data_IF_090823337935
#
_entry.id   IF_090823337935
#
_cell.length_a   1.000
_cell.length_b   1.000
_cell.length_c   1.000
_cell.angle_alpha   90.00
_cell.angle_beta   90.00
_cell.angle_gamma   90.00
#
_symmetry.space_group_name_H-M   'P 1'
#
loop_
_entity.id
_entity.type
_entity.pdbx_description
1 polymer ?
#
# COMPACT_ATOMS: atom_id res chain seq x y z
N UNK A 1 -13.63 -19.95 -6.14
CA UNK A 1 -13.91 -18.51 -5.21
C UNK A 1 -14.73 -17.84 -5.54
N UNK A 2 -16.20 -17.37 -5.47
CA UNK A 2 -17.19 -16.77 -5.81
C UNK A 2 -16.68 -15.53 -5.83
N UNK A 3 -16.93 -14.22 -6.61
CA UNK A 3 -16.53 -12.99 -6.94
C UNK A 3 -17.05 -12.15 -5.45
N UNK A 4 -16.54 -11.67 -4.60
CA UNK A 4 -17.12 -10.93 -3.67
C UNK A 4 -18.35 -10.28 -4.05
N UNK A 5 -19.32 -9.71 -3.68
CA UNK A 5 -20.00 -8.72 -3.92
C UNK A 5 -19.18 -7.47 -3.70
N UNK A 6 -18.98 -6.52 -4.26
CA UNK A 6 -18.13 -5.08 -4.28
C UNK A 6 -18.77 -4.55 -2.79
N UNK A 7 -20.49 -4.49 -2.97
CA UNK A 7 -20.89 -3.61 -2.14
C UNK A 7 -21.06 -4.75 -0.04
N UNK A 8 -21.28 -5.78 -0.32
CA UNK A 8 -20.53 -6.44 1.09
C UNK A 8 -19.31 -6.60 1.38
N UNK A 9 -18.72 -6.40 0.35
CA UNK A 9 -17.06 -6.35 0.79
C UNK A 9 -16.76 -4.76 1.39
N UNK A 10 -17.10 -3.74 0.74
CA UNK A 10 -17.23 -2.57 1.32
C UNK A 10 -17.91 -2.00 2.44
N UNK A 11 -19.62 -3.15 3.20
CA UNK A 11 -19.55 -3.03 4.56
C UNK A 11 -18.71 -3.81 5.31
N UNK A 12 -18.18 -4.92 4.82
CA UNK A 12 -17.16 -5.57 5.65
C UNK A 12 -15.65 -4.93 6.38
N UNK A 13 -15.43 -3.86 5.20
CA UNK A 13 -14.49 -3.13 5.60
C UNK A 13 -14.57 -1.58 5.95
N UNK A 14 -16.05 -1.53 6.25
CA UNK A 14 -16.75 -0.61 6.85
C UNK A 14 -17.27 -0.62 8.42
N UNK A 15 -17.27 -2.25 8.87
CA UNK A 15 -17.14 -2.59 10.08
C UNK A 15 -16.26 -2.30 10.83
N UNK A 16 -16.34 -1.94 12.12
CA UNK A 16 -15.00 -2.18 13.06
C UNK A 16 -14.47 -3.47 13.55
N UNK A 17 -13.70 -3.84 13.55
CA UNK A 17 -12.89 -5.82 13.58
C UNK A 17 -12.28 -5.11 14.89
N UNK A 18 -12.20 -6.85 15.64
CA UNK A 18 -11.28 -6.49 16.89
C UNK A 18 -9.55 -6.53 16.72
N UNK A 19 -9.84 -6.45 15.23
CA UNK A 19 -7.96 -6.44 15.06
C UNK A 19 -7.61 -4.97 14.38
N UNK A 20 -8.97 -4.45 14.27
CA UNK A 20 -8.02 -2.99 13.52
C UNK A 20 -7.51 -2.03 14.56
N UNK A 21 -7.46 -2.30 15.77
CA UNK A 21 -5.91 -1.39 16.52
C UNK A 21 -4.98 -2.22 16.47
N UNK A 22 -4.97 -3.16 16.03
CA UNK A 22 -3.58 -4.33 15.61
C UNK A 22 -2.30 -2.86 15.34
N UNK A 23 -1.57 -3.23 15.55
CA UNK A 23 -0.31 -2.29 15.28
C UNK A 23 0.48 -2.39 13.55
N UNK A 24 0.31 -2.08 12.72
CA UNK A 24 0.98 -2.27 11.80
C UNK A 24 2.33 -1.71 11.88
N UNK A 25 3.77 -2.62 11.33
CA UNK A 25 4.90 -2.15 11.55
C UNK A 25 4.97 -2.13 10.14
N UNK A 26 5.37 -0.32 10.08
CA UNK A 26 6.46 0.20 9.03
C UNK A 26 7.62 0.46 9.43
N UNK A 27 8.99 0.71 8.87
CA UNK A 27 9.78 1.37 9.50
C UNK A 27 9.78 2.95 8.82
N UNK A 28 10.43 3.66 9.81
CA UNK A 28 10.13 5.16 9.64
C UNK A 28 10.98 5.29 8.10
N UNK A 29 12.16 4.62 7.53
CA UNK A 29 12.11 4.44 6.26
C UNK A 29 11.51 4.29 5.13
N UNK A 30 10.30 3.31 5.28
CA UNK A 30 9.29 2.67 4.20
C UNK A 30 8.45 4.02 4.43
N UNK A 31 8.24 4.50 5.91
CA UNK A 31 7.19 5.45 5.78
C UNK A 31 7.40 6.75 4.84
N UNK A 32 8.65 7.18 4.86
CA UNK A 32 9.19 8.38 4.11
C UNK A 32 9.23 8.14 3.09
N UNK A 33 9.33 6.76 2.39
CA UNK A 33 9.45 6.19 0.62
C UNK A 33 8.32 6.17 0.13
N UNK A 34 7.35 6.00 1.12
CA UNK A 34 6.16 5.44 0.43
C UNK A 34 5.29 6.93 0.37
N UNK A 35 5.95 8.27 1.57
CA UNK A 35 5.13 9.38 1.08
C UNK A 35 5.72 10.11 0.34
N UNK A 36 6.88 9.61 -0.49
CA UNK A 36 7.69 10.77 -1.30
C UNK A 36 6.70 9.94 -2.55
N UNK A 37 6.85 9.21 -2.77
CA UNK A 37 6.47 8.07 -4.31
C UNK A 37 5.02 9.02 -4.36
N UNK A 38 3.92 8.67 -2.99
CA UNK A 38 2.72 9.16 -3.47
C UNK A 38 2.48 10.55 -3.74
N UNK A 39 3.47 11.78 -2.96
CA UNK A 39 3.38 13.18 -3.23
C UNK A 39 3.93 13.12 -4.64
N UNK A 40 5.00 12.90 -5.31
CA UNK A 40 5.64 12.83 -6.60
C UNK A 40 4.20 12.07 -7.37
N UNK A 41 3.88 11.10 -7.31
CA UNK A 41 2.47 10.77 -7.99
C UNK A 41 1.48 11.94 -8.48
N UNK A 42 1.37 12.32 -7.44
CA UNK A 42 0.29 13.54 -7.28
C UNK A 42 0.53 14.96 -7.54
N UNK A 43 1.78 15.27 -7.96
CA UNK A 43 2.93 16.32 -8.67
C UNK A 43 2.85 15.93 -10.17
N UNK A 44 2.35 14.60 -10.30
CA UNK A 44 2.81 14.35 -12.28
C UNK A 44 4.00 13.62 -12.55
N UNK A 45 4.58 13.43 -11.59
CA UNK A 45 6.14 12.56 -11.73
C UNK A 45 5.51 10.85 -13.02
N UNK A 46 5.52 11.02 -13.75
CA UNK A 46 4.77 9.52 -14.69
C UNK A 46 5.59 8.30 -14.11
N UNK A 47 7.07 8.76 -13.53
CA UNK A 47 7.58 7.67 -12.88
C UNK A 47 6.88 6.88 -11.57
N UNK A 48 5.86 7.71 -11.10
CA UNK A 48 5.27 8.01 -9.58
C UNK A 48 3.92 7.30 -9.51
N UNK A 49 3.46 7.67 -10.62
CA UNK A 49 1.84 7.63 -10.94
C UNK A 49 0.95 5.74 -10.91
N UNK A 50 1.68 5.30 -11.32
CA UNK A 50 1.46 4.15 -10.97
C UNK A 50 1.79 3.07 -9.79
N UNK A 51 3.24 3.93 -9.21
CA UNK A 51 3.72 3.20 -8.12
C UNK A 51 2.81 3.72 -6.76
N UNK A 52 2.83 4.65 -7.31
CA UNK A 52 1.49 5.35 -6.55
C UNK A 52 0.54 4.13 -5.78
N UNK A 53 -0.36 3.35 -6.04
CA UNK A 53 -0.76 2.26 -6.47
C UNK A 53 -0.44 0.76 -5.77
N UNK A 54 1.19 0.80 -6.22
CA UNK A 54 1.92 -0.52 -5.78
C UNK A 54 2.51 0.13 -4.02
N UNK A 55 2.29 1.81 -3.75
CA UNK A 55 1.96 1.83 -2.23
C UNK A 55 1.48 1.43 -1.53
N UNK A 56 -0.17 1.71 -2.11
CA UNK A 56 -1.21 1.13 -1.48
C UNK A 56 -1.43 -0.19 -1.34
N UNK A 57 -0.87 -1.05 -2.59
CA UNK A 57 -0.96 -2.48 -2.64
C UNK A 57 -0.23 -3.00 -1.57
N UNK A 58 1.46 -2.04 -0.95
CA UNK A 58 2.38 -2.66 0.07
C UNK A 58 1.43 -2.22 1.41
N UNK A 59 1.12 -0.58 1.54
CA UNK A 59 0.24 -0.59 3.04
C UNK A 59 -1.22 -1.82 3.16
N UNK A 60 -2.07 -2.27 2.31
CA UNK A 60 -2.88 -3.21 2.57
C UNK A 60 -2.23 -4.66 2.90
N UNK A 61 -1.16 -4.55 2.07
CA UNK A 61 -0.48 -6.20 2.86
C UNK A 61 -0.21 -6.33 3.81
N UNK A 62 0.43 -4.91 4.11
CA UNK A 62 1.14 -4.95 5.66
C UNK A 62 0.30 -4.94 6.41
N UNK A 63 -1.01 -4.45 6.37
CA UNK A 63 -2.51 -4.81 7.30
C UNK A 63 -2.67 -5.64 7.29
N UNK A 64 -2.67 -6.45 6.38
CA UNK A 64 -3.46 -7.65 6.21
C UNK A 64 -2.47 -8.89 7.16
N UNK A 65 -1.06 -8.71 6.56
CA UNK A 65 0.14 -9.81 7.81
C UNK A 65 0.03 -9.14 9.35
N UNK A 66 -0.28 -8.38 9.50
CA UNK A 66 0.20 -7.73 10.76
C UNK A 66 -1.55 -8.35 11.82
N UNK A 67 -2.73 -8.42 11.12
CA UNK A 67 -3.88 -9.06 11.47
C UNK A 67 -3.79 -10.44 11.58
N UNK A 68 -3.38 -11.27 10.37
CA UNK A 68 -3.18 -12.39 10.18
C UNK A 68 -4.56 -12.79 9.29
N UNK A 69 -4.38 -13.80 8.53
CA UNK A 69 -5.09 -13.37 7.18
C UNK A 69 -6.47 -14.69 7.42
N UNK A 70 -7.84 -13.42 7.39
CA UNK A 70 -9.06 -14.45 7.34
C UNK A 70 -9.64 -15.24 6.10
N UNK A 71 -8.96 -14.75 5.03
CA UNK A 71 -9.33 -15.19 3.70
C UNK A 71 -8.10 -15.53 2.92
N UNK A 72 -7.33 -16.32 3.06
CA UNK A 72 -6.21 -16.95 2.91
C UNK A 72 -4.80 -16.05 1.65
N UNK A 73 -3.96 -16.48 1.58
CA UNK A 73 -2.59 -16.11 1.82
C UNK A 73 -2.98 -14.90 0.10
N UNK A 74 -2.34 -13.33 0.40
CA UNK A 74 -2.23 -12.61 -0.28
C UNK A 74 -1.56 -12.95 -1.61
N UNK A 75 -1.61 -12.62 -2.79
CA UNK A 75 -0.90 -13.04 -4.25
C UNK A 75 0.72 -12.45 -3.85
N UNK A 76 0.73 -11.44 -3.32
CA UNK A 76 2.09 -10.87 -2.62
C UNK A 76 2.34 -10.09 -1.87
N UNK A 77 3.40 -10.71 -0.76
CA UNK A 77 3.92 -10.79 0.57
C UNK A 77 3.37 -8.76 0.32
N UNK A 78 3.45 -8.02 1.49
CA UNK A 78 4.51 -6.81 1.82
C UNK A 78 5.83 -6.67 1.91
N UNK A 79 6.58 -7.48 1.75
CA UNK A 79 8.47 -7.57 1.65
C UNK A 79 8.56 -7.86 0.43
N UNK A 80 7.73 -8.22 -0.90
CA UNK A 80 7.95 -8.30 -2.04
C UNK A 80 7.34 -7.01 -2.91
N UNK A 81 6.25 -6.50 -2.81
CA UNK A 81 5.96 -5.03 -2.62
C UNK A 81 6.60 -4.00 -1.97
N UNK A 82 7.82 -4.68 -0.93
CA UNK A 82 8.47 -3.28 -0.46
C UNK A 82 9.88 -2.92 -1.33
N UNK A 83 10.23 -4.61 -1.66
CA UNK A 83 11.49 -4.72 -2.59
C UNK A 83 11.21 -4.04 -4.69
N UNK A 84 9.88 -4.05 -4.31
CA UNK A 84 9.86 -3.23 -5.57
C UNK A 84 9.82 -1.83 -5.46
N UNK A 85 9.24 -1.16 -4.48
CA UNK A 85 9.57 0.26 -3.86
C UNK A 85 10.75 1.04 -3.28
N UNK A 86 11.30 -0.33 -2.59
CA UNK A 86 12.65 0.42 -2.12
C UNK A 86 13.64 0.39 -3.47
N UNK A 87 13.67 -0.32 -4.46
CA UNK A 87 14.37 -0.34 -5.99
C UNK A 87 14.28 0.77 -6.86
N UNK A 88 13.39 1.81 -6.57
CA UNK A 88 12.49 2.76 -7.45
C UNK A 88 13.62 4.05 -7.20
N UNK A 89 14.27 4.87 -7.31
CA UNK A 89 14.93 6.02 -7.46
C UNK A 89 14.15 7.17 -6.05
N UNK A 90 15.05 7.92 -5.56
CA UNK A 90 14.30 9.08 -4.50
C UNK A 90 13.21 9.53 -5.40
N UNK A 91 12.09 10.28 -5.30
CA UNK A 91 11.55 10.62 -6.04
C UNK A 91 12.37 12.25 -6.17
N UNK A 92 12.26 12.96 -6.70
CA UNK A 92 12.50 14.34 -6.98
C UNK A 92 11.76 15.35 -6.17
N UNK A 93 11.97 16.34 -4.96
CA UNK A 93 11.16 17.37 -4.23
C UNK A 93 10.17 17.81 -5.73
N UNK A 94 9.01 18.62 -5.55
CA UNK A 94 8.31 19.20 -6.43
C UNK A 94 7.84 18.88 -7.85
N UNK A 95 6.63 19.53 -8.81
CA UNK A 95 6.67 18.69 -9.83
C UNK A 95 7.59 18.93 -11.12
N UNK A 96 7.74 17.64 -11.49
CA UNK A 96 8.69 17.30 -12.89
C UNK A 96 8.96 18.36 -13.19
N UNK A 97 10.93 18.35 -13.70
CA UNK A 97 10.95 19.61 -14.90
C UNK A 97 10.93 18.96 -15.87
N UNK A 98 10.27 20.06 -16.83
CA UNK A 98 10.29 19.86 -18.33
C UNK A 98 11.47 19.49 -18.83
#
# INVERSE_FOLDING_TARGET
>A
MGILDPDKYQEFLAEPDELDNLPVEVSRYQAKKCAAIIMAGLEGHITYAEETKNVARFLHAAGFEAGGTPFGTLPRTADDLWRELNALPWPLPGPPKD
#
